data_IF_042978596673
#
_entry.id   IF_042978596673
#
_cell.length_a   1.000
_cell.length_b   1.000
_cell.length_c   1.000
_cell.angle_alpha   90.00
_cell.angle_beta   90.00
_cell.angle_gamma   90.00
#
_symmetry.space_group_name_H-M   'P 1'
#
loop_
_entity.id
_entity.type
_entity.pdbx_description
1 polymer ?
#
# COMPACT_ATOMS: atom_id res chain seq x y z
N UNK A 1 -21.19 27.73 10.55
CA UNK A 1 -20.00 27.39 9.68
C UNK A 1 -19.65 25.94 10.03
N UNK A 2 -19.33 24.75 9.35
CA UNK A 2 -19.21 23.42 9.43
C UNK A 2 -18.25 23.39 9.84
N UNK A 3 -17.30 22.65 11.01
CA UNK A 3 -16.01 22.73 10.95
C UNK A 3 -15.51 21.34 9.66
N UNK A 4 -14.18 22.25 9.20
CA UNK A 4 -13.63 21.52 8.25
C UNK A 4 -13.65 20.17 8.77
N UNK A 5 -12.99 19.35 7.83
CA UNK A 5 -12.86 17.75 8.37
C UNK A 5 -11.28 17.85 8.35
N UNK A 6 -10.81 17.39 9.40
CA UNK A 6 -9.92 17.09 10.18
C UNK A 6 -9.14 16.49 9.40
N UNK A 7 -7.85 16.55 9.41
CA UNK A 7 -7.22 15.97 8.33
C UNK A 7 -5.78 15.75 9.16
N UNK A 8 -5.17 14.42 9.31
CA UNK A 8 -4.14 14.48 9.92
C UNK A 8 -2.68 14.74 9.43
N UNK A 9 -2.56 14.94 8.06
CA UNK A 9 -0.83 16.15 7.54
C UNK A 9 -1.59 17.23 7.96
N UNK A 10 -0.10 18.36 7.99
CA UNK A 10 -0.57 19.68 8.61
C UNK A 10 -0.91 20.40 7.14
N UNK A 11 -0.29 20.25 6.20
CA UNK A 11 -0.81 21.10 4.73
C UNK A 11 -0.63 19.95 3.77
N UNK A 12 -1.16 20.61 2.17
CA UNK A 12 -1.31 20.04 1.14
C UNK A 12 -0.05 19.63 0.64
N UNK A 13 1.00 20.07 0.68
CA UNK A 13 2.30 19.84 0.26
C UNK A 13 2.81 18.40 1.11
N UNK A 14 2.78 18.65 2.39
CA UNK A 14 3.05 17.15 2.96
C UNK A 14 2.14 16.18 2.44
N UNK A 15 1.00 16.16 2.37
CA UNK A 15 0.20 15.22 1.00
C UNK A 15 0.47 14.91 0.07
N UNK A 16 1.51 15.97 -0.54
CA UNK A 16 1.99 15.37 -2.32
C UNK A 16 3.07 14.80 -1.94
N UNK A 17 4.28 15.29 -0.99
CA UNK A 17 5.25 14.97 -0.66
C UNK A 17 5.00 13.57 0.13
N UNK A 18 4.50 12.64 0.47
CA UNK A 18 3.91 11.68 0.77
C UNK A 18 3.61 10.42 -0.03
N UNK A 19 2.23 10.69 -1.02
CA UNK A 19 2.56 10.29 -2.53
C UNK A 19 3.90 10.25 -3.40
N UNK A 20 4.82 11.56 -3.15
CA UNK A 20 5.27 11.16 -4.26
C UNK A 20 6.66 10.01 -3.52
N UNK A 21 6.80 9.83 -2.51
CA UNK A 21 7.84 9.07 -2.00
C UNK A 21 7.15 7.84 -1.80
N UNK A 22 6.09 7.75 -1.32
CA UNK A 22 5.58 6.32 -1.47
C UNK A 22 5.51 5.74 -3.13
N UNK A 23 5.10 6.47 -4.01
CA UNK A 23 5.46 6.14 -5.68
C UNK A 23 6.40 6.04 -6.07
N UNK A 24 7.56 5.95 -5.11
CA UNK A 24 9.22 6.07 -5.94
C UNK A 24 9.60 4.70 -5.76
N UNK A 25 10.40 4.67 -7.02
CA UNK A 25 11.21 3.31 -7.27
C UNK A 25 12.58 3.18 -6.20
N UNK A 26 12.87 4.17 -4.87
CA UNK A 26 13.42 4.02 -4.04
C UNK A 26 12.85 3.16 -3.14
N UNK A 27 13.53 2.28 -2.13
CA UNK A 27 12.92 2.08 -1.38
C UNK A 27 13.26 2.62 -0.11
N UNK A 28 14.59 3.31 -0.07
CA UNK A 28 14.09 4.60 1.11
C UNK A 28 13.21 5.58 0.97
N UNK A 29 13.07 6.61 0.14
CA UNK A 29 11.93 7.01 -0.34
C UNK A 29 10.53 6.14 0.06
N UNK A 30 10.28 4.85 -0.35
CA UNK A 30 9.26 4.19 0.26
C UNK A 30 8.90 4.25 1.65
N UNK A 31 10.17 3.55 2.22
CA UNK A 31 10.10 3.63 3.94
C UNK A 31 9.67 4.72 4.68
N UNK A 32 9.96 6.12 3.92
CA UNK A 32 10.21 7.38 4.52
C UNK A 32 8.58 7.81 4.83
N UNK A 33 8.06 7.09 3.58
CA UNK A 33 6.43 7.10 2.79
C UNK A 33 5.62 6.85 3.97
N UNK A 34 6.56 5.38 4.67
CA UNK A 34 5.48 4.66 5.24
C UNK A 34 5.10 4.93 6.79
N UNK A 35 6.60 5.34 7.03
CA UNK A 35 6.82 5.70 8.59
C UNK A 35 6.11 7.46 8.57
N UNK A 36 5.39 8.18 7.43
CA UNK A 36 5.30 8.89 7.88
C UNK A 36 3.25 8.49 8.01
N UNK A 37 2.96 8.02 6.80
CA UNK A 37 1.77 7.11 7.23
C UNK A 37 1.39 6.69 8.23
N UNK A 38 2.64 5.95 9.11
CA UNK A 38 1.92 5.93 10.42
C UNK A 38 1.86 6.53 11.08
N UNK A 39 2.51 8.12 11.39
CA UNK A 39 2.67 8.99 12.36
C UNK A 39 0.93 10.05 11.84
N UNK A 40 0.73 9.41 10.56
CA UNK A 40 -0.54 10.39 10.43
C UNK A 40 -2.06 8.93 11.36
N UNK A 41 -1.59 7.28 11.11
CA UNK A 41 -2.19 6.90 11.89
C UNK A 41 -2.35 7.09 13.49
N UNK A 42 -1.31 7.32 13.90
CA UNK A 42 -1.19 8.25 15.45
C UNK A 42 -2.26 8.97 15.69
N UNK A 43 -1.97 10.07 14.95
CA UNK A 43 -2.89 11.31 14.71
C UNK A 43 -4.32 11.85 14.70
N UNK A 44 -4.80 10.13 13.79
CA UNK A 44 -6.10 10.18 13.76
C UNK A 44 -6.50 9.35 12.24
N UNK A 45 -7.71 9.75 12.02
CA UNK A 45 -8.05 8.91 11.03
C UNK A 45 -7.70 9.03 9.43
N UNK A 46 -6.63 8.00 9.08
CA UNK A 46 -6.37 7.99 7.36
C UNK A 46 -7.06 7.58 6.64
N UNK A 47 -6.89 8.40 5.74
CA UNK A 47 -8.03 7.56 4.67
C UNK A 47 -7.61 6.31 4.09
N UNK A 48 -8.77 5.05 3.92
CA UNK A 48 -8.36 3.86 3.83
C UNK A 48 -7.43 3.34 2.91
N UNK A 49 -8.20 4.28 1.65
CA UNK A 49 -6.86 4.20 0.17
C UNK A 49 -5.24 4.31 0.54
N UNK A 50 -4.76 5.05 1.35
CA UNK A 50 -3.37 5.64 2.00
C UNK A 50 -2.95 4.33 3.06
N UNK A 51 -4.13 3.96 3.89
CA UNK A 51 -3.77 3.24 5.01
C UNK A 51 -3.00 1.97 4.37
N UNK A 52 -4.17 1.32 3.16
CA UNK A 52 -3.52 0.11 2.57
C UNK A 52 -2.85 0.41 1.59
N UNK A 53 -2.27 1.51 0.82
CA UNK A 53 -1.12 1.58 -0.01
C UNK A 53 -0.16 1.55 0.79
N UNK A 54 0.36 1.97 2.00
CA UNK A 54 1.56 1.70 3.06
C UNK A 54 1.65 0.68 3.43
N UNK A 55 0.62 -0.14 3.89
CA UNK A 55 0.57 -1.45 4.36
C UNK A 55 1.23 -2.25 3.30
N UNK A 56 0.78 -2.43 1.58
CA UNK A 56 0.95 -3.50 0.67
C UNK A 56 2.29 -2.98 0.15
N UNK A 57 2.85 -1.70 0.36
CA UNK A 57 4.14 -1.36 0.27
C UNK A 57 5.13 -2.15 0.88
N UNK A 58 4.84 -1.83 2.45
CA UNK A 58 5.36 -2.60 3.61
C UNK A 58 5.55 -3.59 3.41
N UNK A 59 4.85 -4.70 2.98
CA UNK A 59 4.58 -6.10 2.59
C UNK A 59 5.53 -6.53 1.58
N UNK A 60 5.49 -5.73 0.49
CA UNK A 60 6.12 -5.67 -0.84
C UNK A 60 7.57 -5.14 -0.47
N UNK A 61 8.55 -4.49 0.25
CA UNK A 61 10.01 -4.62 0.67
C UNK A 61 10.07 -5.63 1.21
N UNK A 62 9.11 -6.48 2.02
CA UNK A 62 9.42 -7.51 2.86
C UNK A 62 9.51 -8.37 1.27
N UNK A 63 9.40 -8.60 0.39
CA UNK A 63 8.83 -9.40 -0.54
C UNK A 63 9.93 -9.56 -1.46
N UNK A 64 11.07 -10.23 -1.78
CA UNK A 64 12.30 -10.37 -2.80
C UNK A 64 11.82 -10.40 -3.92
N UNK A 65 10.67 -11.16 -3.95
CA UNK A 65 10.33 -11.70 -5.55
C UNK A 65 9.76 -10.41 -6.58
N UNK A 66 8.86 -9.32 -5.67
CA UNK A 66 8.60 -8.32 -6.24
C UNK A 66 9.70 -7.34 -6.81
N UNK A 67 10.35 -7.19 -5.84
CA UNK A 67 11.27 -6.11 -6.13
C UNK A 67 12.59 -6.86 -7.56
N UNK A 68 12.93 -8.42 -6.95
CA UNK A 68 13.56 -9.14 -8.14
C UNK A 68 13.22 -9.01 -9.18
N UNK A 69 11.87 -9.04 -9.40
CA UNK A 69 10.79 -8.90 -10.94
C UNK A 69 10.94 -7.59 -11.17
N UNK A 70 10.92 -6.79 -10.51
CA UNK A 70 11.59 -5.09 -11.14
C UNK A 70 12.64 -5.24 -11.43
N UNK A 71 13.84 -5.26 -10.98
CA UNK A 71 15.24 -5.28 -11.53
C UNK A 71 15.44 -5.99 -12.99
N UNK A 72 14.65 -7.03 -12.52
CA UNK A 72 14.98 -8.26 -13.85
C UNK A 72 14.63 -7.71 -15.05
N UNK A 73 13.25 -7.39 -14.74
CA UNK A 73 12.52 -6.29 -16.24
C UNK A 73 12.96 -5.33 -16.35
N UNK A 74 13.66 -4.05 -15.68
CA UNK A 74 14.44 -3.47 -15.98
C UNK A 74 16.16 -3.64 -16.35
N UNK A 75 16.44 -4.51 -15.90
CA UNK A 75 17.65 -5.39 -16.24
C UNK A 75 17.70 -6.32 -17.75
N UNK A 76 16.53 -6.65 -18.15
CA UNK A 76 16.69 -6.97 -19.13
C UNK A 76 16.32 -6.41 -20.82
N UNK A 77 15.62 -4.89 -20.28
CA UNK A 77 15.60 -3.79 -20.87
C UNK A 77 17.48 -3.37 -21.44
N UNK A 78 18.40 -4.00 -20.85
CA UNK A 78 19.28 -3.25 -20.57
C UNK A 78 20.75 -4.44 -20.78
N UNK A 79 20.37 -5.59 -21.26
CA UNK A 79 21.28 -6.90 -21.10
C UNK A 79 22.47 -6.65 -20.80
N UNK A 80 23.02 -7.25 -20.50
CA UNK A 80 24.16 -8.43 -20.31
C UNK A 80 24.61 -8.91 -18.81
N UNK A 81 25.44 -10.46 -18.68
CA UNK A 81 24.97 -10.80 -17.59
C UNK A 81 26.45 -10.56 -16.61
N UNK A 82 26.46 -10.20 -15.86
CA UNK A 82 28.00 -10.04 -14.80
C UNK A 82 27.26 -10.83 -13.23
N UNK A 83 27.90 -11.87 -13.16
CA UNK A 83 27.77 -12.67 -11.63
C UNK A 83 28.42 -12.39 -10.59
N UNK A 84 27.65 -11.39 -9.42
CA UNK A 84 27.54 -11.55 -8.51
C UNK A 84 26.51 -11.66 -7.84
N UNK A 85 26.14 -12.88 -6.72
CA UNK A 85 24.89 -13.15 -5.98
C UNK A 85 24.73 -12.23 -4.77
N UNK A 86 23.50 -12.12 -4.92
CA UNK A 86 23.02 -11.30 -3.87
C UNK A 86 24.01 -11.68 -2.66
N UNK A 87 24.31 -11.78 -1.33
CA UNK A 87 24.26 -12.18 -0.03
C UNK A 87 23.12 -12.10 0.56
N UNK A 88 23.23 -13.73 1.73
CA UNK A 88 21.81 -13.94 2.14
C UNK A 88 20.92 -13.10 2.53
N UNK A 89 20.28 -12.33 2.20
CA UNK A 89 19.41 -11.79 3.03
C UNK A 89 18.15 -12.66 3.94
N UNK A 90 18.19 -12.53 5.67
CA UNK A 90 17.18 -13.02 6.36
C UNK A 90 15.54 -13.31 5.88
N UNK A 91 15.37 -13.99 4.63
CA UNK A 91 14.44 -14.42 4.01
C UNK A 91 13.20 -14.16 5.11
N UNK A 92 12.19 -13.72 5.00
CA UNK A 92 10.65 -13.89 5.80
C UNK A 92 10.12 -15.05 5.47
N UNK A 93 9.81 -15.76 6.61
CA UNK A 93 9.00 -16.61 5.91
C UNK A 93 8.11 -16.93 4.79
N UNK A 94 7.71 -17.32 4.20
CA UNK A 94 7.02 -17.37 2.49
C UNK A 94 5.71 -17.52 3.25
N UNK A 95 5.06 -17.99 4.08
CA UNK A 95 3.97 -18.46 4.79
C UNK A 95 3.68 -16.50 5.43
N UNK A 96 4.59 -15.82 6.32
CA UNK A 96 4.66 -14.57 6.56
C UNK A 96 3.90 -13.50 5.70
N UNK A 97 4.87 -13.59 4.96
CA UNK A 97 4.55 -13.02 3.70
C UNK A 97 3.15 -12.48 2.90
N UNK A 98 2.80 -13.95 2.64
CA UNK A 98 1.48 -14.15 2.20
C UNK A 98 0.22 -14.31 3.20
N UNK A 99 0.20 -14.27 4.84
CA UNK A 99 -0.25 -13.77 5.59
C UNK A 99 -0.69 -12.46 5.51
N UNK A 100 0.76 -11.70 5.17
CA UNK A 100 0.59 -9.72 5.41
C UNK A 100 -0.05 -9.53 4.60
N UNK A 101 -0.13 -10.03 2.78
CA UNK A 101 -0.61 -9.93 1.90
C UNK A 101 -2.30 -10.01 1.96
N UNK A 102 -2.41 -11.02 2.31
CA UNK A 102 -3.93 -11.75 2.44
C UNK A 102 -4.86 -10.90 3.60
N UNK A 103 -4.05 -10.81 4.54
CA UNK A 103 -4.83 -9.53 5.53
C UNK A 103 -4.92 -8.29 5.32
N UNK A 104 -3.94 -7.53 4.49
CA UNK A 104 -4.14 -6.21 3.96
C UNK A 104 -5.26 -6.25 2.32
N UNK A 105 -5.05 -7.08 2.04
CA UNK A 105 -6.20 -7.48 0.87
C UNK A 105 -7.90 -7.44 1.41
N UNK A 106 -7.81 -8.51 2.50
CA UNK A 106 -9.04 -8.77 3.34
C UNK A 106 -9.55 -7.22 3.84
N UNK A 107 -9.10 -6.60 4.86
CA UNK A 107 -8.99 -5.39 4.59
C UNK A 107 -9.25 -4.14 4.02
N UNK A 108 -8.80 -4.25 2.75
CA UNK A 108 -9.03 -3.35 1.63
C UNK A 108 -10.66 -3.60 1.34
N UNK A 109 -10.93 -4.88 0.81
CA UNK A 109 -12.54 -5.03 0.15
C UNK A 109 -13.36 -4.94 1.13
N UNK A 110 -12.92 -4.91 2.49
CA UNK A 110 -13.74 -5.04 3.76
C UNK A 110 -14.26 -3.93 4.11
N UNK A 111 -12.98 -2.61 3.77
CA UNK A 111 -13.26 -1.36 3.91
C UNK A 111 -13.83 -1.05 2.81
N UNK A 112 -13.74 -1.22 1.80
CA UNK A 112 -14.30 -0.51 0.31
C UNK A 112 -16.31 -1.17 0.92
N UNK A 113 -16.16 -2.33 1.18
CA UNK A 113 -17.57 -2.76 1.22
C UNK A 113 -18.39 -2.12 2.33
N UNK A 114 -17.45 -1.67 3.39
CA UNK A 114 -18.16 -1.27 4.50
C UNK A 114 -18.33 0.10 4.22
N UNK A 115 -17.65 1.15 3.23
CA UNK A 115 -17.77 2.30 2.59
C UNK A 115 -19.06 2.47 1.76
N UNK A 116 -19.31 1.11 1.34
CA UNK A 116 -20.77 1.56 0.33
C UNK A 116 -21.76 0.98 0.85
N UNK A 117 -21.96 0.42 1.82
CA UNK A 117 -22.83 0.18 3.11
C UNK A 117 -23.58 1.72 3.44
N UNK A 118 -24.74 2.51 3.30
CA UNK A 118 -25.45 3.32 3.30
C UNK A 118 -26.51 3.53 3.67
N UNK A 119 -27.03 2.27 3.85
CA UNK A 119 -28.24 1.88 4.23
C UNK A 119 -28.84 1.18 5.20
N UNK A 120 -29.45 0.74 5.79
CA UNK A 120 -29.95 0.41 7.06
C UNK A 120 -30.11 -0.67 7.57
N UNK A 121 -29.66 -1.26 6.33
CA UNK A 121 -29.76 -3.16 6.07
C UNK A 121 -28.48 -3.66 4.52
N UNK A 122 -28.03 -4.85 5.43
CA UNK A 122 -26.37 -5.43 4.87
C UNK A 122 -27.21 -6.02 3.72
N UNK A 123 -26.60 -5.16 2.20
CA UNK A 123 -26.76 -5.14 1.23
C UNK A 123 -25.86 -6.11 0.59
N UNK A 124 -25.81 -7.54 -0.25
CA UNK A 124 -25.32 -8.18 -0.78
C UNK A 124 -24.31 -8.21 -1.37
N UNK A 125 -22.70 -8.54 -1.33
CA UNK A 125 -21.47 -7.71 -1.97
C UNK A 125 -21.52 -7.99 -3.72
N UNK A 126 -22.19 -9.06 -3.97
CA UNK A 126 -22.55 -9.19 -5.52
C UNK A 126 -23.23 -8.17 -6.02
N UNK A 127 -24.31 -7.52 -5.23
CA UNK A 127 -25.10 -6.36 -6.17
C UNK A 127 -24.12 -5.36 -6.40
N UNK A 128 -23.09 -4.62 -5.38
CA UNK A 128 -22.16 -3.74 -5.36
C UNK A 128 -21.28 -3.86 -6.20
N UNK A 129 -20.67 -4.96 -6.85
CA UNK A 129 -19.96 -5.19 -7.95
C UNK A 129 -20.17 -4.71 -9.05
N UNK A 130 -21.48 -4.58 -9.62
CA UNK A 130 -21.99 -4.74 -10.81
C UNK A 130 -22.02 -3.54 -11.39
N UNK A 131 -22.04 -2.63 -9.98
CA UNK A 131 -22.70 -0.81 -10.34
C UNK A 131 -21.36 -0.16 -10.36
N UNK A 132 -20.35 -0.85 -10.15
CA UNK A 132 -18.69 0.13 -10.27
C UNK A 132 -18.40 -0.52 -11.95
N UNK A 133 -18.77 -1.40 -12.52
CA UNK A 133 -18.48 -1.68 -13.90
C UNK A 133 -19.16 -0.99 -15.17
N UNK A 134 -20.39 -0.35 -14.33
CA UNK A 134 -21.49 0.53 -15.82
C UNK A 134 -21.14 2.04 -15.33
#
# INVERSE_FOLDING_TARGET
MAPGRTVPWCCWEEWQLVKSWLLSQSHSNIRRGIRRVEAWRARGRVPLGVDITASLLETALCDPAFWGQAAASAATAAAAPAGTGPAAASSVSQQQIRLQYSATIVRMVNGIADSQQKGRVALSVNSHLMSVVM
#
